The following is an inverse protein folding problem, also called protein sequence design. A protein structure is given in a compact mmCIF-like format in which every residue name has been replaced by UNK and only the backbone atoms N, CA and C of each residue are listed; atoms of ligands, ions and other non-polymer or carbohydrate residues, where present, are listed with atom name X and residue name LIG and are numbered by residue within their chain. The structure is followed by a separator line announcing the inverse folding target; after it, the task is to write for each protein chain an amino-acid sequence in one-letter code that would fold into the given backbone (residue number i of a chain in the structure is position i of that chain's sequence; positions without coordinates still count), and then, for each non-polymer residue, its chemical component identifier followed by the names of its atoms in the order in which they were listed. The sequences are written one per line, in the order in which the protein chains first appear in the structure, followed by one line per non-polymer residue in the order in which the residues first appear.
data_IF_427763419416
#
_entry.id   IF_427763419416
#
_cell.length_a   1.000
_cell.length_b   1.000
_cell.length_c   1.000
_cell.angle_alpha   90.00
_cell.angle_beta   90.00
_cell.angle_gamma   90.00
#
_symmetry.space_group_name_H-M   'P 1'
#
loop_
_entity.id
_entity.type
_entity.pdbx_description
1 polymer ?
#
# COMPACT_ATOMS: atom_id res chain seq x y z
N UNK A 1 24.18 -27.26 21.96
CA UNK A 1 23.82 -26.59 20.60
C UNK A 1 22.52 -26.86 20.04
N UNK A 2 22.76 -28.35 19.74
CA UNK A 2 21.79 -29.14 19.20
C UNK A 2 20.25 -28.82 19.39
N UNK A 3 20.03 -29.19 20.83
CA UNK A 3 18.32 -28.67 21.47
C UNK A 3 18.06 -27.04 21.14
N UNK A 4 18.97 -25.93 20.94
CA UNK A 4 18.04 -24.56 21.01
C UNK A 4 18.14 -24.69 19.83
N UNK A 5 18.61 -25.07 18.61
CA UNK A 5 18.41 -24.80 17.07
C UNK A 5 17.32 -26.00 16.79
N UNK A 6 17.10 -27.00 17.32
CA UNK A 6 15.69 -27.50 17.56
C UNK A 6 14.45 -26.94 18.11
N UNK A 7 14.74 -26.37 19.01
CA UNK A 7 13.22 -25.42 19.32
C UNK A 7 13.42 -24.33 19.16
N UNK A 8 13.96 -23.49 18.37
CA UNK A 8 13.97 -22.64 17.45
C UNK A 8 13.38 -22.92 16.19
N UNK A 9 13.76 -24.20 15.47
CA UNK A 9 12.97 -24.45 14.46
C UNK A 9 11.78 -24.79 14.47
N UNK A 10 11.45 -25.58 15.63
CA UNK A 10 9.97 -25.60 15.68
C UNK A 10 8.74 -24.40 16.73
N UNK A 11 9.63 -23.63 16.99
CA UNK A 11 9.37 -22.29 16.93
C UNK A 11 8.69 -21.43 15.43
N UNK A 12 9.96 -21.49 14.67
CA UNK A 12 9.21 -20.89 13.23
C UNK A 12 8.19 -22.00 13.04
N UNK A 13 8.52 -23.19 12.48
CA UNK A 13 7.67 -24.03 12.29
C UNK A 13 6.08 -23.58 12.40
N UNK A 14 5.95 -23.42 14.17
CA UNK A 14 4.61 -22.95 14.64
C UNK A 14 4.06 -21.76 14.06
N UNK A 15 5.41 -20.39 14.18
CA UNK A 15 4.82 -19.61 13.62
C UNK A 15 4.54 -19.57 12.31
N UNK A 16 5.10 -19.91 11.71
CA UNK A 16 4.64 -20.30 9.71
C UNK A 16 3.62 -20.78 9.82
N UNK A 17 2.91 -22.02 10.37
CA UNK A 17 1.42 -22.25 10.86
C UNK A 17 0.53 -21.29 10.79
N UNK A 18 0.79 -20.94 11.94
CA UNK A 18 -0.35 -20.31 12.56
C UNK A 18 -0.54 -18.74 11.63
N UNK A 19 0.78 -18.59 11.08
CA UNK A 19 0.39 -17.53 10.00
C UNK A 19 -0.59 -18.19 8.66
N UNK A 20 -0.11 -19.15 8.41
CA UNK A 20 -0.71 -20.01 7.21
C UNK A 20 -2.11 -20.01 7.05
N UNK A 21 -2.96 -20.74 8.64
CA UNK A 21 -3.90 -20.86 8.63
C UNK A 21 -4.46 -19.59 9.04
N UNK A 22 -4.19 -18.86 9.70
CA UNK A 22 -4.46 -17.13 9.59
C UNK A 22 -5.08 -16.94 7.88
N UNK A 23 -3.99 -16.87 7.37
CA UNK A 23 -4.50 -16.58 6.32
C UNK A 23 -5.34 -17.19 5.48
N UNK A 24 -5.42 -18.77 5.51
CA UNK A 24 -6.49 -19.45 4.88
C UNK A 24 -7.99 -18.85 5.31
N UNK A 25 -7.82 -18.91 6.35
CA UNK A 25 -9.06 -18.51 7.47
C UNK A 25 -9.72 -16.96 6.66
N UNK A 26 -8.62 -16.05 6.58
CA UNK A 26 -9.24 -14.56 5.92
C UNK A 26 -9.48 -14.80 4.35
N UNK A 27 -9.04 -15.89 4.09
CA UNK A 27 -9.23 -16.05 2.04
C UNK A 27 -10.36 -16.25 2.40
N UNK A 28 -10.95 -17.80 3.18
CA UNK A 28 -11.95 -18.48 3.18
C UNK A 28 -13.49 -17.49 3.36
N UNK A 29 -13.39 -16.53 4.72
CA UNK A 29 -13.89 -15.60 5.32
C UNK A 29 -14.30 -14.24 3.50
N UNK A 30 -13.46 -14.43 2.85
CA UNK A 30 -13.18 -12.84 1.85
C UNK A 30 -14.21 -14.05 1.07
N UNK A 31 -13.65 -15.01 0.45
CA UNK A 31 -14.71 -16.01 -0.31
C UNK A 31 -16.33 -15.74 -0.15
N UNK A 32 -16.27 -15.83 0.74
CA UNK A 32 -17.83 -15.98 1.49
C UNK A 32 -18.51 -14.62 1.60
N UNK A 33 -17.64 -13.72 1.73
CA UNK A 33 -18.30 -12.04 1.65
C UNK A 33 -18.63 -11.73 0.41
N UNK A 34 -17.45 -12.60 -0.67
CA UNK A 34 -18.05 -11.78 -1.99
C UNK A 34 -19.29 -12.21 -2.46
N UNK A 35 -19.53 -13.53 -2.10
CA UNK A 35 -20.89 -13.82 -2.50
C UNK A 35 -22.26 -12.70 -2.21
N UNK A 36 -22.55 -11.92 -0.67
CA UNK A 36 -23.26 -11.54 -0.66
C UNK A 36 -22.82 -9.99 -0.70
N UNK A 37 -22.14 -10.11 -1.39
CA UNK A 37 -22.09 -8.89 -1.89
C UNK A 37 -22.55 -8.40 -3.14
N UNK A 38 -22.03 -9.38 -3.96
CA UNK A 38 -22.62 -9.50 -5.38
C UNK A 38 -24.11 -9.57 -5.46
N UNK A 39 -24.46 -10.13 -4.38
CA UNK A 39 -26.03 -10.26 -4.22
C UNK A 39 -27.03 -8.61 -3.99
N UNK A 40 -25.79 -8.20 -3.03
CA UNK A 40 -26.66 -6.40 -3.32
C UNK A 40 -26.47 -5.75 -4.25
N UNK A 41 -25.19 -6.34 -4.95
CA UNK A 41 -24.93 -5.40 -6.12
C UNK A 41 -25.98 -5.48 -7.54
N UNK A 42 -26.35 -6.64 -7.59
CA UNK A 42 -27.80 -6.69 -8.19
C UNK A 42 -29.16 -6.29 -7.73
N UNK A 43 -28.99 -6.33 -6.22
CA UNK A 43 -30.28 -5.80 -5.98
C UNK A 43 -30.64 -4.01 -5.81
N UNK A 44 -29.13 -3.77 -6.07
CA UNK A 44 -28.62 -2.16 -5.80
C UNK A 44 -29.09 -2.01 -7.42
N UNK A 45 -28.98 -2.50 -8.27
CA UNK A 45 -29.72 -1.95 -10.00
C UNK A 45 -30.95 -1.98 -10.02
N UNK A 46 -32.27 -2.83 -9.13
CA UNK A 46 -33.25 -2.49 -8.56
C UNK A 46 -33.79 -1.32 -8.18
N UNK A 47 -32.65 -0.69 -7.92
CA UNK A 47 -33.00 1.04 -7.28
C UNK A 47 -33.52 1.54 -8.41
N UNK A 48 -34.69 2.23 -8.19
CA UNK A 48 -35.29 3.32 -8.89
C UNK A 48 -34.78 4.58 -9.04
N UNK A 49 -34.50 5.03 -7.89
CA UNK A 49 -33.94 6.38 -7.69
C UNK A 49 -32.64 6.37 -7.61
N UNK A 50 -31.91 6.98 -9.24
CA UNK A 50 -30.65 6.69 -10.02
C UNK A 50 -29.54 7.36 -9.00
N UNK A 51 -29.60 8.33 -8.19
CA UNK A 51 -28.82 8.76 -6.67
C UNK A 51 -28.55 7.75 -6.35
N UNK A 52 -30.00 7.25 -5.45
CA UNK A 52 -29.36 6.35 -4.60
C UNK A 52 -28.50 5.37 -5.10
N UNK A 53 -29.24 4.99 -6.17
CA UNK A 53 -28.36 3.64 -6.55
C UNK A 53 -27.01 3.82 -6.92
N UNK A 54 -26.44 4.88 -7.76
CA UNK A 54 -25.25 5.38 -7.63
C UNK A 54 -24.32 5.35 -6.18
N UNK A 55 -25.05 5.57 -5.15
CA UNK A 55 -24.47 5.73 -4.06
C UNK A 55 -24.07 4.51 -3.36
N UNK A 56 -25.30 3.66 -3.48
CA UNK A 56 -25.71 2.29 -3.27
C UNK A 56 -23.77 1.47 -4.07
N UNK A 57 -23.97 1.57 -5.40
CA UNK A 57 -23.38 0.85 -6.10
C UNK A 57 -21.64 1.30 -5.14
N UNK A 58 -21.45 2.52 -5.21
CA UNK A 58 -20.28 2.79 -4.55
C UNK A 58 -19.67 2.17 -3.63
N UNK A 59 -20.37 2.55 -2.51
CA UNK A 59 -20.42 1.69 -1.00
C UNK A 59 -20.12 0.44 -1.14
N UNK A 60 -20.82 -0.39 -2.10
CA UNK A 60 -20.43 -1.69 -2.65
C UNK A 60 -19.06 -2.49 -2.84
N UNK A 61 -18.64 -1.41 -3.87
CA UNK A 61 -17.14 -1.25 -4.66
C UNK A 61 -15.78 -0.79 -3.35
N UNK A 62 -16.96 0.23 -2.51
CA UNK A 62 -15.66 0.51 -1.28
C UNK A 62 -15.31 -0.91 -0.45
N UNK A 63 -16.66 -1.37 -0.36
CA UNK A 63 -16.42 -2.79 0.82
C UNK A 63 -15.70 -3.95 -0.19
N UNK A 64 -15.96 -3.67 -1.19
CA UNK A 64 -14.99 -4.54 -2.05
C UNK A 64 -13.74 -4.75 -2.03
N UNK A 65 -13.22 -3.55 -2.55
CA UNK A 65 -11.69 -3.05 -2.35
C UNK A 65 -11.23 -3.25 -1.07
N UNK A 66 -11.96 -3.12 -0.06
CA UNK A 66 -11.44 -3.18 1.73
C UNK A 66 -11.27 -4.83 1.66
N UNK A 67 -12.16 -5.42 0.96
CA UNK A 67 -12.11 -6.86 1.51
C UNK A 67 -10.64 -7.32 1.05
N UNK A 68 -10.08 -6.91 -0.33
CA UNK A 68 -9.48 -7.31 -1.52
C UNK A 68 -7.98 -6.89 -0.46
N UNK A 69 -7.94 -5.80 -0.02
CA UNK A 69 -6.40 -5.08 0.44
C UNK A 69 -6.49 -5.88 1.64
N UNK A 70 -7.65 -6.28 2.38
CA UNK A 70 -7.17 -7.05 3.99
C UNK A 70 -6.57 -8.13 3.53
N UNK A 71 -7.03 -8.95 2.44
CA UNK A 71 -6.32 -10.12 2.26
C UNK A 71 -5.28 -10.27 1.74
N UNK A 72 -5.13 -9.58 0.53
CA UNK A 72 -3.49 -9.08 0.02
C UNK A 72 -2.63 -9.02 1.31
N UNK A 73 -2.82 -8.31 1.78
CA UNK A 73 -2.29 -7.79 3.86
C UNK A 73 -1.75 -9.48 4.20
N UNK A 74 -2.88 -9.68 4.15
CA UNK A 74 -3.17 -11.13 5.35
C UNK A 74 -1.99 -12.22 4.40
N UNK A 75 -2.07 -12.26 3.50
CA UNK A 75 -1.81 -13.52 2.50
C UNK A 75 -0.24 -12.98 2.29
N UNK A 76 0.42 -12.81 2.75
CA UNK A 76 2.24 -12.04 2.21
C UNK A 76 2.28 -12.39 0.96
N UNK A 77 1.32 -11.78 0.18
CA UNK A 77 1.64 -12.33 -1.53
C UNK A 77 2.58 -11.59 -2.25
N UNK A 78 3.16 -10.37 -1.36
CA UNK A 78 4.51 -9.62 -1.63
C UNK A 78 5.90 -10.67 -1.08
N UNK A 79 5.61 -11.45 -0.66
CA UNK A 79 6.83 -12.30 -0.33
C UNK A 79 6.99 -13.76 -0.60
N UNK A 80 6.20 -14.27 -1.65
CA UNK A 80 5.53 -14.81 -2.86
C UNK A 80 6.40 -14.41 -4.15
N UNK A 81 6.33 -13.19 -4.53
CA UNK A 81 6.88 -12.32 -5.71
C UNK A 81 8.50 -12.71 -5.68
N UNK A 82 8.83 -13.50 -6.89
CA UNK A 82 10.13 -13.27 -7.11
C UNK A 82 10.85 -12.01 -7.56
N UNK A 83 12.22 -11.86 -6.91
CA UNK A 83 12.97 -10.78 -7.10
C UNK A 83 12.96 -10.92 -8.64
N UNK A 84 13.15 -9.27 -9.13
CA UNK A 84 13.40 -9.46 -11.15
C UNK A 84 14.17 -7.98 -10.72
N UNK A 85 14.84 -8.23 -11.73
CA UNK A 85 15.51 -6.69 -12.62
C UNK A 85 14.63 -6.18 -13.61
N UNK A 86 14.57 -4.90 -13.14
CA UNK A 86 13.47 -3.69 -13.98
C UNK A 86 13.81 -2.34 -13.54
N UNK A 87 13.03 -1.36 -14.34
CA UNK A 87 13.18 -0.73 -13.93
C UNK A 87 12.62 0.42 -13.11
N UNK A 88 12.48 0.67 -11.85
CA UNK A 88 12.07 1.79 -11.22
C UNK A 88 11.41 2.98 -11.20
N UNK A 89 12.34 3.77 -12.16
CA UNK A 89 11.50 5.06 -12.71
C UNK A 89 10.93 4.61 -13.68
N UNK A 90 10.81 4.25 -14.54
CA UNK A 90 9.43 3.32 -15.46
C UNK A 90 8.57 3.20 -14.55
N UNK A 91 8.65 2.55 -13.82
CA UNK A 91 7.31 1.73 -12.66
C UNK A 91 6.32 3.01 -11.70
N UNK A 92 7.25 4.38 -11.41
CA UNK A 92 6.86 5.20 -10.90
C UNK A 92 6.21 6.44 -11.65
N UNK A 93 6.52 6.50 -12.74
CA UNK A 93 6.08 7.09 -13.93
C UNK A 93 4.75 6.48 -14.77
N UNK A 94 4.84 5.43 -14.60
CA UNK A 94 3.35 4.48 -15.13
C UNK A 94 2.37 4.65 -13.85
N UNK A 95 3.10 4.35 -12.69
CA UNK A 95 1.73 4.92 -11.54
C UNK A 95 1.61 6.37 -11.62
N UNK A 96 2.30 7.41 -11.79
CA UNK A 96 1.57 8.79 -11.88
C UNK A 96 0.56 8.69 -13.13
N UNK A 97 1.06 8.37 -13.98
CA UNK A 97 0.06 8.21 -15.47
C UNK A 97 -0.73 7.74 -15.37
N UNK A 98 -0.80 6.16 -14.93
CA UNK A 98 -2.53 5.75 -14.66
C UNK A 98 -3.37 6.94 -13.43
N UNK A 99 -2.47 7.41 -12.25
CA UNK A 99 -3.87 8.79 -11.69
C UNK A 99 -3.71 9.68 -12.65
N UNK A 100 -3.20 9.82 -13.55
CA UNK A 100 -3.52 11.57 -14.00
C UNK A 100 -4.50 11.13 -15.40
N UNK A 101 -4.90 9.40 -15.57
CA UNK A 101 -5.46 9.12 -16.69
C UNK A 101 -7.42 9.37 -16.05
N UNK A 102 -7.28 9.10 -14.73
CA UNK A 102 -8.08 9.14 -13.65
C UNK A 102 -8.32 10.90 -13.52
N UNK A 103 -7.76 11.51 -13.84
CA UNK A 103 -7.76 13.31 -13.67
C UNK A 103 -7.70 14.03 -12.42
N UNK A 104 -6.48 12.99 -11.48
CA UNK A 104 -5.59 13.35 -10.77
C UNK A 104 -4.41 13.78 -10.66
N UNK A 105 -3.84 15.11 -9.76
CA UNK A 105 -3.10 15.59 -10.09
C UNK A 105 -1.78 14.86 -9.72
N UNK A 106 -1.12 13.89 -10.41
CA UNK A 106 -0.06 13.12 -10.21
C UNK A 106 1.41 13.19 -10.88
N UNK A 107 2.05 13.77 -10.75
CA UNK A 107 4.00 13.64 -11.39
C UNK A 107 4.83 12.99 -10.87
N UNK A 108 5.75 12.91 -11.53
CA UNK A 108 7.13 12.34 -11.35
C UNK A 108 8.10 12.79 -11.42
N UNK A 109 8.98 13.12 -10.65
CA UNK A 109 10.39 13.80 -10.89
C UNK A 109 11.82 13.34 -10.51
N UNK A 110 12.48 12.78 -11.52
CA UNK A 110 13.56 11.90 -11.10
C UNK A 110 14.23 11.40 -12.51
N UNK A 111 15.33 11.06 -12.71
CA UNK A 111 15.76 9.83 -13.43
C UNK A 111 14.63 9.44 -14.27
N UNK A 112 15.05 9.30 -15.91
CA UNK A 112 13.99 8.71 -17.00
C UNK A 112 14.57 7.25 -16.66
N UNK A 113 15.26 6.78 -16.57
CA UNK A 113 15.54 5.16 -16.01
C UNK A 113 16.71 5.40 -14.85
N UNK A 114 15.97 4.04 -13.65
CA UNK A 114 16.73 3.41 -12.83
C UNK A 114 16.56 2.12 -12.64
N UNK A 115 17.61 1.38 -12.74
CA UNK A 115 17.82 -0.38 -13.16
C UNK A 115 18.16 -0.41 -11.45
N UNK A 116 16.68 -1.37 -10.84
CA UNK A 116 16.73 -2.01 -9.67
C UNK A 116 16.06 -3.54 -9.57
N UNK A 117 16.51 -4.10 -8.57
CA UNK A 117 16.55 -5.70 -7.96
C UNK A 117 15.25 -6.08 -7.09
N UNK A 118 14.13 -6.08 -7.51
CA UNK A 118 13.29 -6.24 -6.40
C UNK A 118 12.03 -6.68 -6.72
N UNK A 119 10.82 -6.25 -6.43
CA UNK A 119 9.54 -7.44 -6.57
C UNK A 119 8.80 -6.36 -7.32
N UNK A 120 8.65 -6.17 -8.61
CA UNK A 120 7.86 -5.27 -9.25
C UNK A 120 6.36 -4.62 -9.10
N UNK A 121 5.84 -5.96 -8.61
CA UNK A 121 4.38 -5.76 -8.40
C UNK A 121 4.02 -5.38 -6.88
N UNK A 122 5.14 -5.94 -6.34
CA UNK A 122 4.96 -5.37 -4.52
C UNK A 122 5.47 -3.89 -4.53
N UNK A 123 6.54 -3.46 -5.07
CA UNK A 123 6.57 -1.85 -5.35
C UNK A 123 5.57 -0.70 -5.74
N UNK A 124 5.22 -1.49 -6.92
CA UNK A 124 3.96 -0.73 -7.56
C UNK A 124 2.91 -0.82 -6.63
N UNK A 125 2.45 -1.68 -5.74
CA UNK A 125 0.95 -1.64 -4.55
C UNK A 125 1.28 -0.42 -3.50
N UNK A 126 2.66 -0.71 -2.98
CA UNK A 126 3.31 0.19 -2.14
C UNK A 126 3.07 1.64 -2.63
N UNK A 127 4.01 2.32 -3.97
CA UNK A 127 4.08 3.78 -4.15
C UNK A 127 2.15 3.60 -4.65
N UNK A 128 1.67 2.81 -5.41
CA UNK A 128 0.04 3.02 -5.65
C UNK A 128 -0.77 3.28 -4.04
N UNK A 129 -0.87 2.75 -2.96
CA UNK A 129 -1.07 3.36 -1.64
C UNK A 129 -0.71 4.46 -1.40
N UNK A 130 0.79 4.93 -1.76
CA UNK A 130 1.56 6.33 -1.45
C UNK A 130 1.19 7.83 -2.25
N UNK A 131 0.72 7.30 -3.63
CA UNK A 131 0.20 8.08 -4.48
C UNK A 131 -1.36 8.37 -3.97
N UNK A 132 -1.87 7.10 -3.74
CA UNK A 132 -3.86 7.27 -3.11
C UNK A 132 -3.56 8.30 -1.61
N UNK A 133 -2.97 7.92 -1.12
CA UNK A 133 -3.22 8.36 0.05
C UNK A 133 -2.60 10.10 -0.35
N UNK A 134 -1.44 10.23 -0.95
CA UNK A 134 -1.49 11.71 -1.18
C UNK A 134 -2.64 12.76 -1.84
N UNK A 135 -2.81 12.40 -3.24
CA UNK A 135 -4.37 12.39 -3.86
C UNK A 135 -5.39 12.31 -2.89
N UNK A 136 -5.68 11.52 -2.36
CA UNK A 136 -7.02 11.70 -1.33
C UNK A 136 -7.33 12.46 -0.22
N UNK A 137 -5.67 12.92 0.00
CA UNK A 137 -5.61 13.78 1.61
C UNK A 137 -4.96 15.05 1.10
N UNK A 138 -4.18 15.19 0.08
CA UNK A 138 -3.55 16.13 -0.09
C UNK A 138 -4.34 17.04 -1.66
N UNK A 139 -5.04 16.26 -2.36
CA UNK A 139 -5.20 16.68 -3.80
C UNK A 139 -4.43 16.40 -4.87
N UNK A 140 -2.84 16.37 -4.04
CA UNK A 140 -1.87 16.36 -5.37
C UNK A 140 -1.20 14.87 -5.03
N UNK A 141 0.11 14.17 -5.78
CA UNK A 141 1.11 13.43 -5.43
C UNK A 141 2.00 14.46 -6.38
N UNK A 142 3.37 14.31 -5.96
CA UNK A 142 4.84 14.71 -6.70
C UNK A 142 5.44 13.40 -6.25
N UNK A 143 5.98 12.71 -7.10
CA UNK A 143 7.00 10.88 -6.89
C UNK A 143 7.92 11.83 -7.56
N UNK A 144 8.65 11.51 -6.05
CA UNK A 144 10.68 12.34 -6.53
C UNK A 144 11.03 10.87 -6.64
N UNK A 145 12.38 11.06 -7.28
CA UNK A 145 13.30 9.65 -7.21
C UNK A 145 14.69 10.27 -7.40
N UNK A 146 15.52 9.44 -6.54
CA UNK A 146 16.93 10.36 -6.38
C UNK A 146 18.02 9.07 -5.90
N UNK A 147 19.24 8.75 -6.57
CA UNK A 147 20.07 7.95 -5.78
C UNK A 147 21.00 8.84 -4.94
N UNK A 148 21.13 8.48 -4.48
CA UNK A 148 22.29 8.40 -2.82
C UNK A 148 23.05 7.74 -2.98
N UNK A 149 24.47 8.29 -2.23
CA UNK A 149 25.76 7.24 -2.08
C UNK A 149 26.07 5.54 -2.05
N UNK A 150 24.55 5.63 -1.51
CA UNK A 150 24.04 4.05 -1.16
C UNK A 150 22.98 3.48 -0.77
N UNK A 151 22.01 4.68 -1.44
CA UNK A 151 20.66 4.38 -1.14
C UNK A 151 19.70 4.89 -2.10
N UNK A 152 19.05 4.27 -2.37
CA UNK A 152 17.76 4.88 -3.25
C UNK A 152 17.09 5.36 -2.33
N UNK A 153 16.70 6.87 -2.68
CA UNK A 153 15.80 7.42 -2.44
C UNK A 153 14.48 8.11 -3.14
N UNK A 154 13.40 7.22 -2.82
CA UNK A 154 11.87 7.60 -3.25
C UNK A 154 11.14 8.18 -2.86
N UNK A 155 10.32 9.39 -2.76
CA UNK A 155 9.54 9.97 -2.06
C UNK A 155 8.38 10.14 -2.60
N UNK A 156 7.15 10.39 -2.08
CA UNK A 156 5.69 11.05 -2.37
C UNK A 156 5.37 12.08 -1.15
N UNK A 157 5.02 13.12 -1.79
CA UNK A 157 4.77 14.46 -1.60
C UNK A 157 3.69 15.10 -2.03
N UNK A 158 3.31 15.64 -1.12
CA UNK A 158 1.10 16.51 -1.17
C UNK A 158 1.37 17.32 -0.71
N UNK A 159 0.05 18.42 -0.58
CA UNK A 159 -0.25 19.62 -0.24
C UNK A 159 -1.39 19.82 0.84
N UNK A 160 -1.69 18.81 1.12
CA UNK A 160 -2.50 18.30 2.67
C UNK A 160 -2.37 18.96 3.61
N UNK A 161 -3.56 19.02 4.71
CA UNK A 161 -2.80 19.16 6.15
C UNK A 161 -1.84 18.75 6.72
N UNK A 162 -1.08 17.31 6.58
CA UNK A 162 0.15 16.94 7.24
C UNK A 162 -0.92 16.13 7.99
N UNK A 163 -0.25 15.36 9.05
CA UNK A 163 -0.40 14.68 9.98
C UNK A 163 0.28 15.07 11.43
N UNK A 164 -0.54 15.14 12.49
CA UNK A 164 0.54 15.50 14.08
C UNK A 164 1.43 14.69 14.10
N UNK A 165 2.44 15.11 14.14
CA UNK A 165 3.78 14.46 14.70
C UNK A 165 3.62 13.20 15.31
N UNK A 166 2.75 13.61 16.78
CA UNK A 166 2.55 12.18 17.94
C UNK A 166 2.18 10.85 17.03
N UNK A 167 1.66 10.68 15.71
CA UNK A 167 0.82 9.82 15.38
C UNK A 167 1.66 9.49 13.56
N UNK A 168 2.56 10.05 13.70
CA UNK A 168 3.59 9.75 12.55
C UNK A 168 3.79 8.05 12.08
N UNK A 169 4.30 7.62 13.37
CA UNK A 169 4.68 6.11 13.41
C UNK A 169 3.36 5.62 13.41
N UNK A 170 2.00 6.03 14.13
CA UNK A 170 0.77 5.47 14.67
C UNK A 170 0.31 5.36 13.27
N UNK A 171 0.11 5.96 12.41
CA UNK A 171 -0.72 5.80 11.28
C UNK A 171 -0.03 4.45 10.33
N UNK A 172 0.90 3.92 10.70
CA UNK A 172 1.21 2.61 9.94
C UNK A 172 1.18 1.65 10.56
N UNK A 173 0.36 1.63 11.94
CA UNK A 173 -0.26 0.33 12.28
C UNK A 173 -1.31 -0.01 11.63
N UNK A 174 -1.68 -1.35 11.21
CA UNK A 174 -2.93 -2.12 10.44
C UNK A 174 -4.12 -1.72 11.01
N UNK A 175 -5.04 -1.53 10.23
CA UNK A 175 -6.61 -0.47 10.74
C UNK A 175 -6.50 0.32 11.28
N UNK A 176 -5.23 1.28 11.91
CA UNK A 176 -5.13 2.35 12.43
C UNK A 176 -5.46 3.90 10.90
N UNK A 177 -6.42 4.83 11.85
CA UNK A 177 -7.21 6.06 11.12
C UNK A 177 -6.92 6.95 11.99
N UNK A 178 -6.65 8.39 11.49
CA UNK A 178 -6.86 9.57 12.42
C UNK A 178 -8.09 9.75 12.37
N UNK A 179 -8.27 10.36 13.55
CA UNK A 179 -9.99 10.59 13.57
C UNK A 179 -10.48 11.71 12.88
N UNK A 180 -9.87 12.40 12.03
CA UNK A 180 -10.57 13.68 10.97
C UNK A 180 -10.43 12.98 10.37
N UNK A 181 -10.56 11.85 9.58
CA UNK A 181 -10.26 11.24 8.41
C UNK A 181 -11.46 9.41 8.84
N UNK A 182 -12.05 9.69 9.42
CA UNK A 182 -13.06 8.61 9.75
C UNK A 182 -14.57 9.16 8.97
N UNK A 183 -14.58 10.76 8.24
CA UNK A 183 -15.64 10.88 7.61
C UNK A 183 -15.35 9.58 6.05
N UNK A 184 -17.31 9.42 5.84
CA UNK A 184 -17.48 8.35 4.50
C UNK A 184 -16.88 8.60 3.31
N UNK A 185 -16.82 9.88 3.25
CA UNK A 185 -15.85 10.65 2.04
C UNK A 185 -14.47 10.43 1.69
N UNK A 186 -13.70 9.70 2.95
CA UNK A 186 -12.12 8.97 2.73
C UNK A 186 -12.17 8.21 2.80
N UNK A 187 -12.84 7.08 2.26
CA UNK A 187 -12.85 5.18 2.24
C UNK A 187 -11.39 5.07 2.75
N UNK A 188 -11.38 3.79 3.21
CA UNK A 188 -10.38 3.00 3.30
C UNK A 188 -10.13 2.45 4.70
N UNK A 189 -9.39 0.88 4.43
CA UNK A 189 -9.47 0.19 5.66
C UNK A 189 -8.42 0.21 6.72
N UNK A 190 -7.69 1.49 6.68
CA UNK A 190 -6.17 1.64 6.88
C UNK A 190 -4.87 0.37 6.98
N UNK A 191 -4.70 0.21 6.16
CA UNK A 191 -3.76 -0.76 5.63
C UNK A 191 -2.96 0.04 4.86
N UNK A 192 -2.86 0.64 4.17
CA UNK A 192 -2.48 1.04 3.09
C UNK A 192 -0.97 1.41 3.58
N UNK A 193 -0.35 2.25 4.35
CA UNK A 193 0.40 2.59 4.82
C UNK A 193 1.36 1.28 5.83
N UNK A 194 0.42 0.48 6.20
CA UNK A 194 0.77 -0.84 7.11
C UNK A 194 1.42 -1.99 5.87
N UNK A 195 0.71 -1.81 4.86
CA UNK A 195 1.01 -2.53 3.46
C UNK A 195 2.42 -1.96 2.67
N UNK A 196 3.06 -0.54 2.72
CA UNK A 196 3.92 0.00 2.32
C UNK A 196 4.98 -0.28 3.21
N UNK A 197 5.05 -0.25 4.45
CA UNK A 197 6.26 -0.47 5.60
C UNK A 197 6.24 -2.02 5.33
N UNK A 198 5.70 -2.83 5.13
CA UNK A 198 6.19 -4.13 4.93
C UNK A 198 6.24 -4.58 3.73
N UNK A 199 5.69 -4.08 2.54
CA UNK A 199 6.74 -4.25 1.18
C UNK A 199 8.14 -3.68 1.24
N UNK A 200 8.66 -2.17 1.94
CA UNK A 200 9.60 -1.59 1.78
C UNK A 200 10.47 -2.64 2.87
N UNK A 201 10.16 -2.97 3.99
CA UNK A 201 11.13 -3.79 5.11
C UNK A 201 11.51 -5.34 4.11
N UNK A 202 10.48 -6.09 3.28
CA UNK A 202 10.98 -6.71 2.49
C UNK A 202 11.74 -6.44 1.55
N UNK A 203 12.53 -5.64 0.85
CA UNK A 203 13.27 -5.12 0.14
C UNK A 203 14.57 -4.51 1.23
N UNK A 204 14.41 -4.78 2.09
CA UNK A 204 15.99 -4.30 3.23
C UNK A 204 15.83 -2.62 3.41
N UNK A 205 14.63 -2.00 2.94
CA UNK A 205 14.61 -0.35 3.04
C UNK A 205 13.63 -0.03 4.24
N UNK A 206 13.75 1.18 4.53
CA UNK A 206 12.95 2.05 5.48
C UNK A 206 11.66 2.88 5.05
N UNK A 207 10.92 3.54 5.66
CA UNK A 207 9.45 3.98 5.26
C UNK A 207 9.37 5.16 6.44
N UNK A 208 9.12 6.50 6.39
CA UNK A 208 9.24 7.56 7.27
C UNK A 208 8.05 8.00 6.67
N UNK A 209 7.42 9.17 7.21
CA UNK A 209 6.55 10.36 6.95
C UNK A 209 7.63 11.32 7.70
N UNK A 210 6.89 12.72 7.12
CA UNK A 210 7.14 14.16 7.79
C UNK A 210 6.82 15.06 7.25
N UNK A 211 6.25 15.92 8.40
CA UNK A 211 5.05 17.20 7.53
C UNK A 211 6.32 17.79 6.99
N UNK A 212 5.31 18.66 6.02
CA UNK A 212 6.72 19.53 5.11
C UNK A 212 6.29 20.77 5.59
N UNK A 213 7.36 21.95 5.84
CA UNK A 213 8.01 23.30 6.41
C UNK A 213 6.86 24.13 5.28
N UNK A 214 6.38 23.98 3.85
CA UNK A 214 5.51 24.40 3.65
C UNK A 214 4.05 24.19 3.59
N UNK A 215 3.73 23.24 3.88
CA UNK A 215 2.40 22.38 4.14
C UNK A 215 2.23 21.46 3.26
N UNK A 216 1.61 20.06 3.65
CA UNK A 216 1.56 18.51 3.37
C UNK A 216 2.19 18.08 3.94
N UNK A 217 2.42 16.25 3.07
CA UNK A 217 3.04 15.64 3.86
C UNK A 217 4.07 14.79 2.87
N UNK A 218 5.27 14.43 3.35
CA UNK A 218 6.06 13.57 2.62
C UNK A 218 6.17 12.06 3.26
N UNK A 219 5.61 10.78 2.33
CA UNK A 219 6.57 9.90 2.84
C UNK A 219 8.07 9.61 1.97
N UNK A 220 8.74 9.27 2.83
CA UNK A 220 10.01 8.93 2.08
C UNK A 220 10.56 7.48 2.37
N UNK A 221 10.73 6.87 1.29
CA UNK A 221 10.89 5.45 0.88
C UNK A 221 12.56 5.27 0.89
N UNK A 222 13.44 4.33 1.35
CA UNK A 222 14.90 4.14 1.47
C UNK A 222 14.90 2.82 0.94
N UNK A 223 15.82 2.76 -0.49
CA UNK A 223 15.55 1.39 -0.58
C UNK A 223 17.80 0.66 -0.80
N UNK A 224 18.08 -0.04 0.10
CA UNK A 224 19.78 -0.36 -0.80
C UNK A 224 19.87 -0.60 -2.07
N UNK A 225 20.95 0.00 -2.60
CA UNK A 225 20.99 0.11 -3.84
C UNK A 225 21.75 -1.25 -3.92
N UNK A 226 20.94 -1.94 -4.82
CA UNK A 226 21.65 -3.60 -4.90
C UNK A 226 23.15 -3.69 -5.67
N UNK A 227 24.01 -4.07 -4.59
CA UNK A 227 25.34 -4.97 -4.08
C UNK A 227 25.94 -6.05 -5.90
N UNK A 228 25.83 -5.31 -6.82
CA UNK A 228 26.40 -6.02 -7.87
C UNK A 228 27.25 -7.12 -7.10
N UNK A 229 27.13 -8.30 -6.82
CA UNK A 229 27.90 -9.36 -6.50
C UNK A 229 28.39 -9.61 -8.13
N UNK A 230 29.74 -9.24 -8.07
CA UNK A 230 30.93 -9.79 -9.07
C UNK A 230 31.12 -11.13 -9.27
#
# INVERSE_FOLDING_TARGET
MRSAAAALNRMQERLRRFVDDRTQMLAAISHDLRTPITRLRLRAELIEDAELERKTLADLDEMQAMLEEALAFARHEDAAEKPLRFDLAVLLQTACEEWEDMGAAATYEGPPHLVFVGRPGSLKRAFTNLISNAVRYGGNATVGLAVATKAIVASVSDTGPGIPDAELERVFQPFYRLETSRSRETGGVGLGLAVVRSVVALHGGSVRLENRPEGGLRAIVTLPVPVEKG
#
